data_IF_083825506740
#
_entry.id   IF_083825506740
#
_cell.length_a   1.000
_cell.length_b   1.000
_cell.length_c   1.000
_cell.angle_alpha   90.00
_cell.angle_beta   90.00
_cell.angle_gamma   90.00
#
_symmetry.space_group_name_H-M   'P 1'
#
loop_
_entity.id
_entity.type
_entity.pdbx_description
1 polymer ?
#
# COMPACT_ATOMS: atom_id res chain seq x y z
N UNK A 1 -2.41 -19.44 -6.82
CA UNK A 1 -2.97 -18.38 -7.87
C UNK A 1 -2.67 -17.18 -7.59
N UNK A 2 -2.03 -16.30 -8.10
CA UNK A 2 -1.18 -15.26 -7.65
C UNK A 2 -2.46 -14.10 -8.25
N UNK A 3 -1.79 -12.81 -7.53
CA UNK A 3 -3.17 -11.40 -7.94
C UNK A 3 -2.05 -10.75 -8.48
N UNK A 4 -2.78 -9.79 -9.39
CA UNK A 4 -1.90 -9.18 -9.97
C UNK A 4 -1.71 -7.65 -9.19
N UNK A 5 -1.13 -6.98 -9.26
CA UNK A 5 -0.74 -5.89 -8.37
C UNK A 5 -0.48 -4.58 -8.90
N UNK A 6 -1.08 -3.40 -9.01
CA UNK A 6 -1.46 -2.40 -9.13
C UNK A 6 -1.07 -1.53 -8.66
N UNK A 7 -0.14 -0.16 -8.71
CA UNK A 7 0.19 0.79 -8.04
C UNK A 7 -0.69 2.44 -8.34
N UNK A 8 -1.10 3.10 -6.98
CA UNK A 8 -1.28 4.33 -7.69
C UNK A 8 -0.49 5.16 -7.90
N UNK A 9 -0.48 6.38 -8.80
CA UNK A 9 0.46 7.32 -8.70
C UNK A 9 1.00 7.91 -7.69
N UNK A 10 0.06 8.25 -6.54
CA UNK A 10 0.53 8.59 -4.87
C UNK A 10 1.66 7.24 -4.96
N UNK A 11 1.10 6.13 -4.67
CA UNK A 11 2.33 5.00 -4.19
C UNK A 11 3.71 4.83 -4.70
N UNK A 12 3.66 5.27 -6.38
CA UNK A 12 4.43 5.25 -7.14
C UNK A 12 5.45 6.71 -6.79
N UNK A 13 4.97 7.98 -6.94
CA UNK A 13 5.64 8.89 -6.39
C UNK A 13 6.64 8.54 -5.45
N UNK A 14 5.89 8.06 -4.50
CA UNK A 14 6.80 8.09 -2.90
C UNK A 14 7.92 6.96 -2.84
N UNK A 15 7.36 6.03 -3.69
CA UNK A 15 8.50 4.99 -3.78
C UNK A 15 9.75 5.07 -4.90
N UNK A 16 9.68 6.28 -5.99
CA UNK A 16 10.65 6.82 -6.55
C UNK A 16 11.82 7.36 -5.03
N UNK A 17 11.61 7.58 -4.31
CA UNK A 17 12.84 8.27 -3.36
C UNK A 17 13.24 6.87 -2.63
N UNK A 18 12.62 5.91 -2.68
CA UNK A 18 13.79 5.15 -1.84
C UNK A 18 14.60 4.66 -2.65
N UNK A 19 15.70 3.90 -1.40
CA UNK A 19 17.10 4.00 -1.62
C UNK A 19 17.09 2.43 -2.65
N UNK A 20 17.75 1.99 -3.12
CA UNK A 20 17.65 0.57 -4.33
C UNK A 20 17.36 -0.30 -2.93
N UNK A 21 17.82 -0.62 -1.87
CA UNK A 21 17.40 -1.57 -0.52
C UNK A 21 16.22 -1.81 -0.19
N UNK A 22 15.83 -0.51 0.04
CA UNK A 22 14.38 -0.65 0.08
C UNK A 22 13.37 -1.14 -1.14
N UNK A 23 13.62 -0.25 -1.85
CA UNK A 23 12.76 -0.87 -3.53
C UNK A 23 13.30 -1.69 -3.60
N UNK A 24 14.00 -2.58 -3.40
CA UNK A 24 14.28 -4.34 -3.70
C UNK A 24 13.65 -5.19 -2.54
N UNK A 25 13.48 -4.43 -0.92
CA UNK A 25 12.28 -5.35 -0.19
C UNK A 25 11.14 -5.17 -0.77
N UNK A 26 10.84 -3.68 -0.74
CA UNK A 26 9.14 -3.57 -1.22
C UNK A 26 8.93 -4.72 -2.91
N UNK A 27 9.39 -4.56 -3.66
CA UNK A 27 9.80 -5.86 -4.27
C UNK A 27 9.08 -6.70 -4.00
N UNK A 28 10.38 -7.33 -3.04
CA UNK A 28 9.71 -8.82 -2.12
C UNK A 28 8.34 -8.60 -1.61
N UNK A 29 8.35 -7.88 -0.62
CA UNK A 29 6.71 -7.64 -0.07
C UNK A 29 5.76 -7.76 -1.04
N UNK A 30 5.58 -7.27 -1.86
CA UNK A 30 4.80 -6.92 -2.78
C UNK A 30 4.27 -8.57 -3.66
N UNK A 31 5.34 -9.31 -3.50
CA UNK A 31 5.69 -10.48 -4.34
C UNK A 31 4.94 -11.56 -3.46
N UNK A 32 5.05 -11.60 -2.25
CA UNK A 32 4.43 -11.96 -0.84
C UNK A 32 3.05 -11.85 -0.98
N UNK A 33 2.55 -10.33 -1.06
CA UNK A 33 1.23 -10.26 -1.05
C UNK A 33 0.48 -10.11 -1.82
N UNK A 34 1.34 -10.51 -3.37
CA UNK A 34 0.30 -11.20 -4.54
C UNK A 34 -0.08 -12.49 -4.79
N UNK A 35 0.74 -13.57 -3.41
CA UNK A 35 0.82 -14.85 -3.21
C UNK A 35 -0.68 -14.65 -2.17
N UNK A 36 -0.85 -13.61 -1.24
CA UNK A 36 -1.67 -13.94 -0.40
C UNK A 36 -1.95 -12.79 0.29
N UNK A 37 -2.82 -12.17 -0.43
CA UNK A 37 -2.99 -10.82 0.26
C UNK A 37 -3.57 -10.73 1.79
N UNK A 38 -4.08 -11.74 2.53
CA UNK A 38 -4.19 -12.28 4.06
C UNK A 38 -3.10 -11.76 4.89
N UNK A 39 -1.77 -11.46 4.26
CA UNK A 39 -0.78 -11.45 5.25
C UNK A 39 -1.06 -9.80 6.01
N UNK A 40 -1.88 -8.97 5.05
CA UNK A 40 -1.61 -7.99 5.87
C UNK A 40 -2.21 -8.42 6.76
N UNK A 41 -2.69 -6.43 7.48
CA UNK A 41 -3.42 -6.10 8.86
C UNK A 41 -4.15 -5.47 8.20
N UNK A 42 -5.84 -5.71 8.55
CA UNK A 42 -6.95 -4.87 8.43
C UNK A 42 -6.63 -3.36 9.02
N UNK A 43 -6.82 -2.13 8.43
CA UNK A 43 -7.37 -1.11 9.37
C UNK A 43 -8.49 -0.52 9.56
N UNK A 44 -8.53 0.22 10.70
CA UNK A 44 -9.87 0.48 11.21
C UNK A 44 -9.87 2.10 11.16
N UNK A 45 -11.13 2.75 11.89
CA UNK A 45 -11.55 3.86 11.51
C UNK A 45 -11.47 4.69 10.31
N UNK A 46 -10.84 5.62 9.97
CA UNK A 46 -10.84 6.59 8.59
C UNK A 46 -10.26 5.67 7.46
N UNK A 47 -9.25 4.48 7.86
CA UNK A 47 -8.84 3.56 7.07
C UNK A 47 -9.31 2.61 6.68
N UNK A 48 -10.79 2.33 7.50
CA UNK A 48 -11.58 1.50 7.29
C UNK A 48 -11.66 0.32 5.84
N UNK A 49 -11.43 -0.67 5.41
CA UNK A 49 -11.50 -1.19 4.06
C UNK A 49 -9.96 -1.00 3.72
N UNK A 50 -9.46 -0.69 3.74
CA UNK A 50 -8.11 -0.66 3.17
C UNK A 50 -7.01 -1.91 4.63
N UNK A 51 -6.07 -2.05 4.33
CA UNK A 51 -5.17 -3.31 4.64
C UNK A 51 -3.63 -2.48 4.81
N UNK A 52 -2.90 -3.21 5.16
CA UNK A 52 -1.21 -2.96 5.76
C UNK A 52 -0.31 -3.92 6.14
N UNK A 53 0.50 -3.51 5.04
CA UNK A 53 1.72 -4.98 5.21
C UNK A 53 3.11 -4.51 5.68
N UNK A 54 4.22 -4.73 6.39
CA UNK A 54 5.07 -4.08 7.34
C UNK A 54 6.35 -4.84 6.44
N UNK A 55 7.20 -4.20 5.63
CA UNK A 55 8.35 -4.17 5.30
C UNK A 55 9.82 -3.42 6.01
N UNK A 56 10.63 -4.13 6.59
CA UNK A 56 11.46 -3.20 7.38
C UNK A 56 10.77 -2.09 7.98
N UNK A 57 11.57 -0.93 7.74
CA UNK A 57 10.27 0.13 8.75
C UNK A 57 9.59 0.67 7.85
N UNK A 58 9.07 -0.14 6.94
CA UNK A 58 8.16 0.83 5.59
C UNK A 58 6.61 0.19 6.03
N UNK A 59 5.83 0.65 5.43
CA UNK A 59 4.83 -0.24 5.17
C UNK A 59 3.63 0.32 3.73
N UNK A 60 3.26 -0.48 3.31
CA UNK A 60 2.14 -0.92 2.51
C UNK A 60 0.93 -0.80 2.36
N UNK A 61 0.13 0.15 1.92
CA UNK A 61 -1.45 0.15 1.89
C UNK A 61 -1.73 -0.12 1.26
N UNK A 62 -2.78 -1.02 1.07
CA UNK A 62 -3.40 -1.64 -0.19
C UNK A 62 -5.21 -1.99 0.16
N UNK A 63 -5.42 -2.44 -0.89
CA UNK A 63 -6.87 -3.34 -1.16
C UNK A 63 -6.95 -4.15 -1.98
N UNK A 64 -7.39 -5.47 -1.85
CA UNK A 64 -7.73 -6.42 -2.83
C UNK A 64 -8.80 -6.61 -2.83
N UNK A 65 -8.75 -7.03 -4.24
CA UNK A 65 -10.02 -7.52 -4.98
C UNK A 65 -10.19 -8.85 -5.07
N UNK A 66 -10.72 -9.66 -4.49
CA UNK A 66 -10.33 -11.19 -4.34
C UNK A 66 -11.38 -11.75 -5.89
N UNK A 67 -12.29 -10.92 -6.40
CA UNK A 67 -13.17 -11.32 -7.73
C UNK A 67 -12.19 -11.44 -8.40
N UNK A 68 -11.33 -10.18 -8.74
CA UNK A 68 -10.97 -10.23 -10.07
C UNK A 68 -9.34 -9.71 -9.64
N UNK A 69 -8.91 -10.93 -8.52
CA UNK A 69 -7.89 -10.94 -8.04
C UNK A 69 -6.62 -10.07 -8.47
N UNK A 70 -7.13 -8.58 -7.85
CA UNK A 70 -6.13 -7.78 -8.09
C UNK A 70 -5.80 -7.05 -6.90
N UNK A 71 -4.49 -6.98 -6.02
CA UNK A 71 -4.01 -5.96 -5.36
C UNK A 71 -3.94 -4.78 -5.74
N UNK A 72 -4.45 -3.39 -5.05
CA UNK A 72 -3.84 -2.04 -5.10
C UNK A 72 -3.42 -1.33 -4.23
N UNK A 73 -2.22 -1.25 -4.71
CA UNK A 73 -1.66 -0.24 -3.61
C UNK A 73 -1.53 1.06 -3.56
N UNK A 74 -2.15 1.36 -2.48
CA UNK A 74 -2.66 2.83 -2.66
C UNK A 74 -1.24 4.14 -1.94
N UNK A 75 -0.69 3.44 -0.95
CA UNK A 75 0.47 4.04 -0.31
C UNK A 75 1.54 3.19 0.08
N UNK A 76 2.84 3.98 0.30
CA UNK A 76 3.45 3.08 0.74
C UNK A 76 4.91 4.60 1.34
N UNK A 77 5.20 4.10 2.74
CA UNK A 77 6.23 5.06 3.11
C UNK A 77 6.39 4.30 4.47
N UNK A 78 6.93 5.26 4.96
CA UNK A 78 7.85 5.01 6.41
C UNK A 78 6.94 5.17 7.37
N UNK A 79 7.00 3.71 8.53
CA UNK A 79 5.84 3.50 9.39
C UNK A 79 5.28 4.36 10.55
N UNK A 80 6.08 5.40 10.49
CA UNK A 80 5.68 6.52 11.01
C UNK A 80 5.22 7.72 10.66
N UNK A 81 4.94 7.74 9.45
CA UNK A 81 4.22 8.67 8.68
C UNK A 81 3.17 8.62 7.67
N UNK A 82 3.45 7.01 7.65
CA UNK A 82 2.38 6.81 6.28
C UNK A 82 1.05 7.29 6.67
N UNK A 83 0.49 6.81 7.81
CA UNK A 83 -0.76 6.85 8.18
C UNK A 83 -1.64 8.00 7.54
N UNK A 84 -0.91 9.07 8.45
CA UNK A 84 -1.67 10.38 8.95
C UNK A 84 -0.93 11.32 6.80
N UNK A 85 -0.06 10.67 6.00
CA UNK A 85 0.29 11.11 5.12
C UNK A 85 -1.07 10.46 4.29
N UNK A 86 -0.94 9.02 4.51
CA UNK A 86 -2.32 8.56 3.11
C UNK A 86 -3.82 9.62 3.61
N UNK A 87 -3.97 9.50 4.61
CA UNK A 87 -5.11 10.07 5.26
C UNK A 87 -4.87 11.60 4.76
N UNK A 88 -4.41 12.45 4.39
CA UNK A 88 -4.16 13.71 4.05
C UNK A 88 -4.32 13.41 2.56
N UNK A 89 -3.78 12.52 1.57
CA UNK A 89 -4.40 12.09 0.40
C UNK A 89 -5.47 12.14 0.43
N UNK A 90 -5.97 11.13 1.26
CA UNK A 90 -7.20 10.89 0.57
C UNK A 90 -8.23 11.86 0.80
N UNK A 91 -7.98 12.84 1.72
CA UNK A 91 -9.15 14.33 2.52
C UNK A 91 -8.54 14.91 1.25
N UNK A 92 -7.79 15.28 0.31
CA UNK A 92 -7.45 15.57 -0.78
C UNK A 92 -8.20 15.20 -1.73
N UNK A 93 -8.21 14.15 -1.86
CA UNK A 93 -9.28 13.57 -3.18
C UNK A 93 -10.53 13.76 -2.87
N UNK A 94 -11.23 14.04 -1.82
CA UNK A 94 -12.46 13.84 -0.87
C UNK A 94 -12.93 15.23 -1.58
N UNK A 95 -11.65 16.65 -1.49
CA UNK A 95 -12.59 18.01 -1.14
C UNK A 95 -12.61 18.49 -2.44
N UNK A 96 -12.36 17.97 -3.54
CA UNK A 96 -12.30 18.09 -5.36
C UNK A 96 -13.71 17.67 -6.11
N UNK A 97 -14.91 18.34 -5.21
CA UNK A 97 -15.93 18.34 -5.43
C UNK A 97 -16.07 20.01 -6.76
#
# INVERSE_FOLDING_TARGET
MTYQVKITPFANRASKKFSPEVKKAAKAALKELAKNPYLGKELQAELSGFWSYKFLRYRIIFKADTQKKNIIVWAVGHRRDIYEAFCGHLLSLSSED
#
